data_IF_586334240180
#
_entry.id   IF_586334240180
#
_cell.length_a   1.000
_cell.length_b   1.000
_cell.length_c   1.000
_cell.angle_alpha   90.00
_cell.angle_beta   90.00
_cell.angle_gamma   90.00
#
_symmetry.space_group_name_H-M   'P 1'
#
loop_
_entity.id
_entity.type
_entity.pdbx_description
1 polymer ?
#
# COMPACT_ATOMS: atom_id res chain seq x y z
N UNK A 1 1.11 14.27 2.70
CA UNK A 1 0.23 12.64 2.89
C UNK A 1 0.19 12.05 1.99
N UNK A 2 0.35 10.85 0.98
CA UNK A 2 -0.33 10.35 -0.24
C UNK A 2 -0.74 9.47 0.10
N UNK A 3 -2.31 9.36 -0.91
CA UNK A 3 -3.28 7.96 -0.75
C UNK A 3 -3.44 7.35 0.28
N UNK A 4 -4.24 9.24 1.10
CA UNK A 4 -4.85 8.73 2.73
C UNK A 4 -6.29 8.74 2.58
N UNK A 5 -6.88 8.43 1.65
CA UNK A 5 -8.27 8.48 1.24
C UNK A 5 -8.44 7.02 0.69
N UNK A 6 -7.16 6.38 0.65
CA UNK A 6 -7.72 4.77 -0.17
C UNK A 6 -7.85 3.41 1.27
N UNK A 7 -8.57 2.61 1.44
CA UNK A 7 -8.73 2.03 2.39
C UNK A 7 -8.70 0.59 2.10
N UNK A 8 -7.49 -0.39 2.77
CA UNK A 8 -6.90 -1.21 2.60
C UNK A 8 -6.71 -2.26 3.48
N UNK A 9 -6.71 -3.42 4.08
CA UNK A 9 -5.92 -4.33 4.88
C UNK A 9 -4.87 -4.95 4.39
N UNK A 10 -3.91 -4.85 5.23
CA UNK A 10 -2.66 -5.13 4.85
C UNK A 10 -2.31 -6.99 5.30
N UNK A 11 -1.85 -8.02 5.00
CA UNK A 11 -1.33 -9.24 5.00
C UNK A 11 -2.56 -10.56 4.98
N UNK A 12 -4.08 -9.72 5.01
CA UNK A 12 -5.03 -10.31 5.14
C UNK A 12 -5.03 -11.43 3.60
N UNK A 13 -4.87 -10.97 2.45
CA UNK A 13 -5.31 -11.93 1.51
C UNK A 13 -3.76 -11.22 0.04
N UNK A 14 -3.42 -12.30 -0.27
CA UNK A 14 -2.61 -12.68 -1.40
C UNK A 14 -3.49 -12.87 -2.54
N UNK A 15 -2.57 -11.81 -3.53
CA UNK A 15 -3.44 -12.00 -4.92
C UNK A 15 -2.29 -12.05 -6.34
N UNK A 16 -2.42 -13.28 -6.72
CA UNK A 16 -1.68 -13.39 -7.99
C UNK A 16 -1.69 -12.95 -9.22
N UNK A 17 -3.13 -11.97 -9.24
CA UNK A 17 -3.30 -11.44 -10.48
C UNK A 17 -3.73 -10.03 -10.18
N UNK A 18 -3.08 -8.92 -10.95
CA UNK A 18 -3.47 -7.17 -10.69
C UNK A 18 -4.77 -7.11 -10.72
N UNK A 19 -5.32 -7.66 -11.71
CA UNK A 19 -6.57 -7.37 -12.12
C UNK A 19 -8.00 -7.99 -10.75
N UNK A 20 -7.55 -8.65 -10.51
CA UNK A 20 -8.41 -9.32 -9.15
C UNK A 20 -8.12 -8.77 -8.00
N UNK A 21 -6.67 -8.72 -7.87
CA UNK A 21 -6.38 -7.22 -6.46
C UNK A 21 -7.32 -6.12 -6.58
N UNK A 22 -7.11 -5.39 -8.04
CA UNK A 22 -7.74 -4.07 -8.42
C UNK A 22 -9.14 -4.23 -8.37
N UNK A 23 -9.83 -4.86 -8.44
CA UNK A 23 -11.21 -5.24 -8.20
C UNK A 23 -11.52 -5.56 -6.76
N UNK A 24 -11.26 -6.26 -6.37
CA UNK A 24 -10.97 -6.24 -4.79
C UNK A 24 -10.87 -4.92 -4.12
N UNK A 25 -10.05 -4.39 -4.29
CA UNK A 25 -9.54 -2.91 -3.69
C UNK A 25 -11.18 -2.19 -4.14
N UNK A 26 -11.14 -2.23 -5.30
CA UNK A 26 -12.56 -1.34 -6.17
C UNK A 26 -13.68 -1.49 -4.80
N UNK A 27 -14.10 -2.71 -4.57
CA UNK A 27 -15.38 -3.20 -4.25
C UNK A 27 -15.07 -2.98 -2.82
N UNK A 28 -13.46 -3.05 -1.84
CA UNK A 28 -13.70 -2.72 -0.68
C UNK A 28 -13.79 -1.41 -0.38
N UNK A 29 -13.20 -0.24 -1.09
CA UNK A 29 -13.47 1.43 -1.13
C UNK A 29 -14.87 1.98 -1.04
N UNK A 30 -15.58 1.13 -2.19
CA UNK A 30 -16.61 1.64 -2.73
C UNK A 30 -17.76 1.24 -1.29
N UNK A 31 -17.60 -0.31 -0.68
CA UNK A 31 -17.94 -0.55 0.62
C UNK A 31 -17.91 0.58 1.64
N UNK A 32 -16.69 0.66 1.63
CA UNK A 32 -16.53 1.30 3.35
C UNK A 32 -16.24 3.10 3.23
N UNK A 33 -16.70 3.46 2.08
CA UNK A 33 -16.46 4.78 1.54
C UNK A 33 -17.09 5.36 0.77
N UNK A 34 -18.30 4.67 -0.15
CA UNK A 34 -19.30 5.06 -1.17
C UNK A 34 -19.25 6.51 -1.79
N UNK A 35 -18.10 6.58 -2.75
CA UNK A 35 -18.15 7.85 -3.58
C UNK A 35 -17.34 9.06 -2.54
N UNK A 36 -16.92 8.49 -2.10
CA UNK A 36 -16.31 9.64 -0.63
C UNK A 36 -14.66 8.44 -0.59
N UNK A 37 -14.38 7.59 -1.45
CA UNK A 37 -12.04 6.99 -1.33
C UNK A 37 -11.78 7.53 -2.83
N UNK A 38 -10.55 7.80 -2.42
CA UNK A 38 -9.76 8.57 -3.81
C UNK A 38 -8.92 7.24 -4.29
N UNK A 39 -9.30 6.19 -4.12
CA UNK A 39 -8.79 5.19 -4.63
C UNK A 39 -9.09 5.35 -6.64
N UNK A 40 -8.08 5.35 -7.15
CA UNK A 40 -8.01 5.29 -8.51
C UNK A 40 -6.99 5.13 -8.96
N UNK A 41 -7.12 3.68 -9.28
CA UNK A 41 -5.68 2.98 -9.87
C UNK A 41 -5.10 2.96 -11.12
N UNK A 42 -5.31 3.80 -11.77
CA UNK A 42 -4.50 4.54 -13.53
C UNK A 42 -4.28 6.12 -13.02
N UNK A 43 -4.00 6.56 -11.53
CA UNK A 43 -3.66 7.73 -11.41
C UNK A 43 -2.21 7.44 -11.05
N UNK A 44 -1.73 8.83 -11.65
CA UNK A 44 -0.29 8.31 -11.22
C UNK A 44 -0.13 9.02 -10.14
N UNK A 45 0.92 8.63 -9.28
CA UNK A 45 1.58 8.94 -7.83
C UNK A 45 3.12 9.46 -7.84
N UNK A 46 3.65 8.92 -8.93
CA UNK A 46 5.15 9.52 -8.99
C UNK A 46 5.77 8.69 -10.05
N UNK A 47 6.89 9.59 -10.69
CA UNK A 47 7.54 9.64 -12.18
C UNK A 47 8.49 8.66 -11.84
N UNK A 48 8.67 8.27 -10.92
CA UNK A 48 9.94 7.27 -10.88
C UNK A 48 9.76 5.97 -9.24
N UNK A 49 10.58 5.13 -9.21
CA UNK A 49 10.43 4.06 -8.17
C UNK A 49 10.29 5.05 -7.18
N UNK A 50 10.11 4.36 -5.73
CA UNK A 50 10.22 4.91 -4.58
C UNK A 50 10.22 3.92 -3.40
N UNK A 51 10.99 4.66 -2.29
CA UNK A 51 11.36 3.35 -1.07
C UNK A 51 10.29 3.46 -0.46
N UNK A 52 9.63 2.56 0.22
CA UNK A 52 8.50 2.61 1.66
C UNK A 52 8.98 1.91 2.33
N UNK A 53 9.09 2.63 3.77
CA UNK A 53 9.82 2.10 5.25
C UNK A 53 8.07 1.58 6.01
N UNK A 54 8.64 0.54 6.71
CA UNK A 54 7.43 0.93 8.11
C UNK A 54 8.43 0.10 9.36
N UNK A 55 7.81 0.36 10.43
CA UNK A 55 8.72 -0.11 11.58
C UNK A 55 7.30 -0.88 12.48
N UNK A 56 6.95 -1.92 12.46
CA UNK A 56 6.25 -2.41 13.22
C UNK A 56 6.20 -2.49 15.00
N UNK A 57 5.48 -2.30 15.06
CA UNK A 57 5.91 -2.10 16.79
C UNK A 57 5.38 -2.94 17.87
N UNK A 58 4.88 -4.12 17.24
CA UNK A 58 4.44 -5.38 17.35
C UNK A 58 5.35 -6.69 17.07
N UNK A 59 6.55 -6.12 16.42
CA UNK A 59 7.19 -7.46 16.35
C UNK A 59 8.56 -6.88 17.27
N UNK A 60 9.02 -7.99 17.72
CA UNK A 60 10.20 -7.60 18.48
C UNK A 60 11.60 -7.75 17.72
N UNK A 61 11.44 -8.55 16.71
CA UNK A 61 12.73 -8.80 16.05
C UNK A 61 12.27 -8.67 14.14
N UNK A 62 13.12 -8.37 13.17
CA UNK A 62 12.70 -8.40 12.00
C UNK A 62 11.56 -7.24 12.02
N UNK A 63 11.51 -6.54 12.70
CA UNK A 63 10.17 -5.44 12.77
C UNK A 63 9.91 -4.00 11.88
N UNK A 64 11.59 -3.89 11.04
CA UNK A 64 11.77 -3.27 10.37
C UNK A 64 11.18 -3.84 8.36
N UNK A 65 10.26 -3.03 7.83
CA UNK A 65 9.99 -3.73 6.37
C UNK A 65 10.47 -2.37 5.57
N UNK A 66 11.60 -2.44 4.66
CA UNK A 66 11.98 -1.47 3.50
C UNK A 66 11.75 -2.46 2.20
N UNK A 67 11.20 -1.48 1.45
CA UNK A 67 9.97 -1.87 0.41
C UNK A 67 10.58 -0.97 -0.93
N UNK A 68 11.52 -1.29 -2.07
CA UNK A 68 11.32 -0.45 -3.31
C UNK A 68 10.27 -0.82 -4.42
N UNK A 69 9.42 0.10 -4.63
CA UNK A 69 8.63 0.07 -5.49
C UNK A 69 8.22 0.81 -6.68
N UNK A 70 7.83 -0.26 -7.77
CA UNK A 70 7.68 0.22 -9.50
C UNK A 70 9.02 0.09 -10.23
N UNK A 71 9.67 0.93 -11.20
CA UNK A 71 10.30 0.30 -12.06
C UNK A 71 10.78 1.80 -12.90
N UNK A 72 11.80 1.54 -12.83
CA UNK A 72 12.89 2.94 -13.63
C UNK A 72 12.47 3.59 -14.66
N UNK A 73 12.01 4.29 -15.24
CA UNK A 73 11.47 4.61 -16.64
C UNK A 73 10.18 4.17 -17.00
N UNK A 74 9.43 4.26 -15.61
CA UNK A 74 7.71 4.26 -15.99
C UNK A 74 6.76 4.71 -14.88
N UNK A 75 6.48 5.11 -15.18
CA UNK A 75 5.47 6.18 -14.19
C UNK A 75 5.05 5.17 -13.14
N UNK A 76 4.85 5.25 -11.72
CA UNK A 76 4.12 4.76 -10.92
C UNK A 76 2.71 4.86 -10.43
N UNK A 77 1.79 3.75 -11.03
CA UNK A 77 0.47 4.07 -10.81
C UNK A 77 0.32 3.64 -9.25
N UNK A 78 -0.82 3.82 -8.91
CA UNK A 78 -1.52 4.18 -7.23
C UNK A 78 -1.98 2.50 -7.62
N UNK A 79 -2.70 1.64 -8.24
CA UNK A 79 -2.99 -0.01 -8.33
C UNK A 79 -1.42 -0.61 -8.32
N UNK A 80 -0.80 -0.27 -8.74
CA UNK A 80 0.40 -0.70 -9.48
C UNK A 80 1.40 -1.02 -7.89
N UNK A 81 0.97 0.77 -7.01
CA UNK A 81 1.62 0.50 -6.40
C UNK A 81 1.11 -0.43 -5.08
N UNK A 82 0.25 -0.38 -5.12
CA UNK A 82 -0.79 -0.86 -3.83
C UNK A 82 -0.86 -2.46 -3.81
N UNK A 83 -1.06 -2.85 -5.28
CA UNK A 83 -0.59 -4.39 -5.78
C UNK A 83 0.65 -4.72 -4.94
N UNK A 84 1.76 -3.91 -5.62
CA UNK A 84 2.88 -4.31 -4.79
C UNK A 84 3.33 -4.24 -3.78
N UNK A 85 2.70 -3.47 -2.72
CA UNK A 85 3.21 -3.05 -1.64
C UNK A 85 2.28 -4.02 -0.76
N UNK A 86 1.15 -4.76 -1.48
CA UNK A 86 0.50 -5.95 -0.57
C UNK A 86 1.16 -6.94 -0.81
N UNK A 87 1.97 -7.15 -2.17
CA UNK A 87 2.23 -8.36 -2.45
C UNK A 87 3.84 -8.63 -1.67
N UNK A 88 4.28 -7.61 -1.67
CA UNK A 88 5.61 -8.11 -0.64
C UNK A 88 5.53 -7.74 0.51
N UNK A 89 4.71 -7.02 0.96
CA UNK A 89 4.37 -6.81 2.36
C UNK A 89 3.40 -8.08 2.97
N UNK A 90 3.11 -8.72 2.94
CA UNK A 90 1.73 -9.99 2.84
C UNK A 90 2.68 -10.72 4.07
N UNK A 91 3.76 -11.66 3.98
CA UNK A 91 4.32 -12.32 5.36
C UNK A 91 4.61 -11.00 6.21
N UNK A 92 4.63 -9.40 5.78
CA UNK A 92 4.89 -9.23 7.06
C UNK A 92 4.21 -8.84 8.38
N UNK A 93 2.74 -8.61 7.62
CA UNK A 93 1.66 -8.36 7.98
C UNK A 93 0.56 -9.66 7.90
N UNK A 94 1.58 -10.51 8.01
CA UNK A 94 0.58 -12.27 8.21
C UNK A 94 -0.06 -12.04 9.29
N UNK A 95 1.03 -12.16 10.58
CA UNK A 95 0.34 -12.26 12.00
C UNK A 95 -0.41 -11.60 12.54
N UNK A 96 -0.46 -10.10 12.04
CA UNK A 96 -0.90 -9.01 12.37
C UNK A 96 -2.33 -9.07 12.94
N UNK A 97 -2.90 -8.87 14.19
CA UNK A 97 -4.36 -8.98 14.23
C UNK A 97 -4.99 -8.16 13.38
N UNK A 98 -5.05 -6.45 13.05
CA UNK A 98 -5.51 -5.91 12.09
C UNK A 98 -5.12 -4.83 11.82
N UNK A 99 -4.26 -4.57 10.34
CA UNK A 99 -3.39 -3.90 9.97
C UNK A 99 -4.21 -3.09 8.52
N UNK A 100 -4.38 -1.62 8.59
CA UNK A 100 -4.79 -0.96 7.41
C UNK A 100 -4.04 0.03 6.74
N UNK A 101 -3.78 0.14 5.68
CA UNK A 101 -3.28 1.07 4.66
C UNK A 101 -3.89 2.71 5.13
N UNK A 102 -3.18 3.26 5.80
CA UNK A 102 -3.67 4.83 5.98
C UNK A 102 -3.26 5.83 4.88
N UNK A 103 -2.25 5.57 4.20
CA UNK A 103 -1.38 6.08 3.20
C UNK A 103 -0.03 6.11 3.22
N UNK A 104 1.03 7.26 2.92
CA UNK A 104 2.35 7.34 2.76
C UNK A 104 2.65 9.00 3.24
N UNK A 105 3.78 9.14 4.09
CA UNK A 105 4.22 10.19 5.00
C UNK A 105 5.58 10.81 3.70
N UNK A 106 5.58 11.58 3.79
CA UNK A 106 6.58 11.63 2.41
C UNK A 106 8.01 12.32 3.80
N UNK A 107 9.01 11.15 3.56
CA UNK A 107 10.30 11.29 4.31
C UNK A 107 11.50 12.07 3.55
N UNK A 108 11.51 11.66 2.03
CA UNK A 108 12.58 12.70 1.06
C UNK A 108 11.58 13.00 -0.53
N UNK A 109 12.51 12.81 -1.03
CA UNK A 109 11.90 12.69 -2.56
C UNK A 109 11.36 11.67 -2.67
N UNK A 110 11.95 10.71 -2.70
CA UNK A 110 11.60 9.20 -2.94
C UNK A 110 11.50 8.58 -2.12
N UNK A 111 11.50 8.37 -0.71
CA UNK A 111 11.53 8.21 0.32
C UNK A 111 10.52 8.34 0.89
N UNK A 112 9.56 7.52 1.19
CA UNK A 112 8.11 6.95 1.98
C UNK A 112 8.11 6.55 3.66
N UNK A 113 7.17 6.85 4.56
CA UNK A 113 7.18 5.76 5.70
C UNK A 113 5.46 5.69 5.30
N UNK A 114 5.28 4.33 5.58
CA UNK A 114 3.93 3.77 5.53
C UNK A 114 3.24 3.96 6.60
N UNK A 115 2.08 4.76 6.41
CA UNK A 115 1.10 4.74 7.79
C UNK A 115 0.49 3.67 8.11
N UNK A 116 0.39 3.38 8.92
CA UNK A 116 -0.88 1.67 9.31
C UNK A 116 -1.37 2.35 10.35
N UNK A 117 -2.88 1.99 10.24
CA UNK A 117 -4.19 2.14 11.05
C UNK A 117 -4.17 0.61 12.00
N UNK A 118 -4.76 0.49 13.09
CA UNK A 118 -4.79 -0.50 14.18
C UNK A 118 -6.39 -0.82 14.42
#
# INVERSE_FOLDING_TARGET
MLMNDVYWPLGRRKFDQYENFVTAVTEHNEHIAPGNNGWKPEREIFSTPITVTYEAGWKDKDNLLELVIGEFGRKLMMGIFLFELNSQAYDFFADADKHFFEGLDTQSQTRFSLIVGS
#
